data_IF_654454979140
#
_entry.id   IF_654454979140
#
_cell.length_a   1.000
_cell.length_b   1.000
_cell.length_c   1.000
_cell.angle_alpha   90.00
_cell.angle_beta   90.00
_cell.angle_gamma   90.00
#
_symmetry.space_group_name_H-M   'P 1'
#
loop_
_entity.id
_entity.type
_entity.pdbx_description
1 polymer ?
#
# COMPACT_ATOMS: atom_id res chain seq x y z
N UNK A 1 -18.18 -5.54 26.39
CA UNK A 1 -16.86 -5.58 26.46
C UNK A 1 -16.62 -5.06 24.97
N UNK A 2 -15.68 -4.14 24.93
CA UNK A 2 -15.66 -3.37 23.43
C UNK A 2 -14.12 -4.34 23.39
N UNK A 3 -13.85 -4.75 22.43
CA UNK A 3 -11.94 -5.36 22.12
C UNK A 3 -11.50 -4.58 21.35
N UNK A 4 -10.50 -4.27 21.80
CA UNK A 4 -9.62 -3.15 21.13
C UNK A 4 -8.69 -4.12 20.01
N UNK A 5 -9.11 -4.07 18.49
CA UNK A 5 -8.71 -4.22 17.34
C UNK A 5 -7.78 -3.84 16.59
N UNK A 6 -6.71 -4.03 16.38
CA UNK A 6 -6.02 -3.83 15.81
C UNK A 6 -6.27 -3.75 14.45
N UNK A 7 -6.16 -2.57 13.77
CA UNK A 7 -6.62 -2.54 11.93
C UNK A 7 -5.62 -1.80 11.34
N UNK A 8 -5.49 -2.28 9.80
CA UNK A 8 -4.72 -1.59 9.14
C UNK A 8 -6.28 -1.16 7.96
N UNK A 9 -5.34 -0.22 7.29
CA UNK A 9 -6.04 1.02 6.25
C UNK A 9 -5.72 0.93 4.77
N UNK A 10 -5.80 0.38 4.01
CA UNK A 10 -4.86 0.04 2.48
C UNK A 10 -5.81 0.16 1.25
N UNK A 11 -5.78 1.85 0.49
CA UNK A 11 -5.29 2.36 -0.40
C UNK A 11 -5.43 1.76 -1.68
N UNK A 12 -5.95 1.35 -2.80
CA UNK A 12 -5.62 1.43 -4.19
C UNK A 12 -6.34 2.53 -5.23
N UNK A 13 -5.49 2.50 -6.14
CA UNK A 13 -6.40 3.74 -6.90
C UNK A 13 -6.21 2.78 -8.27
N UNK A 14 -7.06 2.97 -8.85
CA UNK A 14 -7.15 2.05 -10.46
C UNK A 14 -7.94 2.58 -11.35
N UNK A 15 -7.61 2.41 -12.76
CA UNK A 15 -8.47 3.18 -13.64
C UNK A 15 -9.05 2.17 -14.54
N UNK A 16 -10.57 2.19 -14.55
CA UNK A 16 -11.41 1.10 -15.15
C UNK A 16 -11.83 1.55 -16.85
N UNK A 17 -11.93 0.64 -17.36
CA UNK A 17 -12.61 1.73 -18.89
C UNK A 17 -14.17 1.03 -18.58
N UNK A 18 -14.57 2.41 -18.60
CA UNK A 18 -15.99 2.45 -19.31
C UNK A 18 -16.38 2.61 -20.13
N UNK A 19 -17.51 2.32 -21.16
CA UNK A 19 -18.22 2.59 -22.29
C UNK A 19 -17.74 3.94 -22.92
N UNK A 20 -17.68 5.26 -21.99
CA UNK A 20 -17.54 6.25 -22.14
C UNK A 20 -16.34 7.14 -22.07
N UNK A 21 -15.30 6.02 -21.36
CA UNK A 21 -14.12 6.25 -21.44
C UNK A 21 -13.43 5.54 -20.06
N UNK A 22 -12.08 5.82 -19.65
CA UNK A 22 -11.71 5.66 -18.27
C UNK A 22 -11.43 6.35 -16.75
N UNK A 23 -12.39 5.57 -16.27
CA UNK A 23 -12.67 6.81 -14.95
C UNK A 23 -11.56 5.76 -13.73
N UNK A 24 -11.71 6.97 -13.07
CA UNK A 24 -10.50 6.67 -11.57
C UNK A 24 -11.27 5.73 -10.70
N UNK A 25 -11.01 4.58 -9.62
CA UNK A 25 -11.81 4.25 -8.68
C UNK A 25 -10.73 4.44 -7.29
N UNK A 26 -11.03 4.46 -6.36
CA UNK A 26 -10.34 4.36 -5.53
C UNK A 26 -11.35 3.62 -4.41
N UNK A 27 -10.25 2.26 -3.50
CA UNK A 27 -10.59 1.45 -3.17
C UNK A 27 -10.01 1.37 -1.76
N UNK A 28 -10.78 1.04 -0.65
CA UNK A 28 -9.86 1.43 0.57
C UNK A 28 -10.30 -0.11 1.44
N UNK A 29 -9.56 -0.91 2.14
CA UNK A 29 -9.98 -1.90 2.85
C UNK A 29 -9.39 -1.53 4.05
N UNK A 30 -10.52 -2.72 5.11
CA UNK A 30 -9.88 -2.13 6.60
C UNK A 30 -10.26 -3.51 6.76
N UNK A 31 -9.06 -4.42 7.40
CA UNK A 31 -8.81 -5.62 8.03
C UNK A 31 -8.26 -5.58 9.44
N UNK A 32 -8.22 -6.75 10.13
CA UNK A 32 -8.05 -6.92 11.57
C UNK A 32 -6.41 -7.15 11.09
N UNK A 33 -5.39 -7.01 12.14
CA UNK A 33 -3.79 -7.37 11.39
C UNK A 33 -3.76 -8.90 11.88
N UNK A 34 -4.34 -9.07 12.95
CA UNK A 34 -4.05 -10.49 13.65
C UNK A 34 -4.39 -11.72 13.18
N UNK A 35 -5.25 -11.45 12.27
CA UNK A 35 -6.11 -12.46 11.95
C UNK A 35 -5.73 -12.32 9.62
N UNK A 36 -5.67 -11.10 9.58
CA UNK A 36 -6.37 -10.94 8.71
C UNK A 36 -7.78 -10.73 8.05
N UNK A 37 -8.87 -10.72 8.60
CA UNK A 37 -10.48 -10.85 8.91
C UNK A 37 -11.01 -9.40 8.04
N UNK A 38 -11.73 -9.76 7.20
CA UNK A 38 -12.47 -7.70 6.58
C UNK A 38 -13.36 -7.46 7.49
N UNK A 39 -12.77 -6.02 7.81
CA UNK A 39 -14.12 -5.91 8.91
C UNK A 39 -14.46 -4.73 7.66
N UNK A 40 -14.01 -4.14 6.70
CA UNK A 40 -15.07 -3.08 6.23
C UNK A 40 -14.23 -2.99 4.48
N UNK A 41 -15.08 -2.15 4.08
CA UNK A 41 -14.53 -1.24 2.50
C UNK A 41 -14.72 -0.38 2.08
N UNK A 42 -14.31 0.62 1.21
CA UNK A 42 -14.99 1.49 1.00
C UNK A 42 -14.59 1.99 -0.44
N UNK A 43 -15.43 2.18 -1.53
CA UNK A 43 -15.10 2.60 -2.83
C UNK A 43 -15.33 3.83 -3.23
N UNK A 44 -15.08 4.78 -3.91
CA UNK A 44 -15.05 6.18 -4.52
C UNK A 44 -14.33 6.56 -5.63
N UNK A 45 -14.65 6.90 -6.70
CA UNK A 45 -14.69 6.82 -8.03
C UNK A 45 -16.12 7.21 -9.22
N UNK A 46 -15.49 7.57 -9.75
CA UNK A 46 -16.16 7.74 -11.29
C UNK A 46 -17.39 6.82 -12.38
N UNK A 47 -17.07 5.40 -11.73
CA UNK A 47 -17.80 4.42 -12.34
C UNK A 47 -17.15 3.44 -12.01
N UNK A 48 -17.68 2.00 -11.60
CA UNK A 48 -17.42 0.82 -11.18
C UNK A 48 -17.26 0.22 -9.42
N UNK A 49 -17.24 1.85 -8.59
CA UNK A 49 -17.67 1.58 -7.51
C UNK A 49 -18.66 0.38 -6.88
N UNK A 50 -19.40 0.34 -7.31
CA UNK A 50 -20.71 -0.53 -6.72
C UNK A 50 -20.31 -1.96 -7.31
N UNK A 51 -20.04 -2.63 -8.83
CA UNK A 51 -19.12 -4.02 -8.28
C UNK A 51 -18.48 -3.78 -7.55
N UNK A 52 -17.17 -3.61 -7.61
CA UNK A 52 -16.46 -4.02 -6.80
C UNK A 52 -16.82 -3.54 -5.01
N UNK A 53 -17.42 -3.17 -4.31
CA UNK A 53 -17.89 -3.51 -2.97
C UNK A 53 -18.71 -4.91 -2.79
N UNK A 54 -19.33 -5.10 -4.04
CA UNK A 54 -20.28 -6.34 -3.64
C UNK A 54 -19.36 -7.54 -3.33
N UNK A 55 -18.28 -7.68 -3.85
CA UNK A 55 -17.32 -8.62 -3.57
C UNK A 55 -16.92 -8.39 -2.04
N UNK A 56 -16.11 -7.46 -1.54
CA UNK A 56 -15.55 -7.25 -0.26
C UNK A 56 -17.18 -7.46 1.18
N UNK A 57 -18.31 -6.85 0.55
CA UNK A 57 -19.25 -7.31 1.43
C UNK A 57 -19.87 -8.57 1.52
N UNK A 58 -19.31 -9.31 0.13
CA UNK A 58 -19.78 -10.79 0.70
C UNK A 58 -18.78 -11.52 1.23
N UNK A 59 -17.53 -11.11 1.01
CA UNK A 59 -16.44 -11.74 1.93
C UNK A 59 -16.43 -11.53 3.27
N UNK A 60 -17.05 -10.04 3.53
CA UNK A 60 -17.26 -9.69 5.10
C UNK A 60 -18.69 -10.59 5.44
N UNK A 61 -19.44 -10.80 5.13
CA UNK A 61 -20.53 -12.01 5.09
C UNK A 61 -19.72 -13.53 5.52
N UNK A 62 -19.12 -13.64 4.58
CA UNK A 62 -18.40 -15.16 4.79
C UNK A 62 -17.41 -15.17 5.80
N UNK A 63 -16.78 -13.84 6.41
CA UNK A 63 -16.05 -14.10 7.68
C UNK A 63 -14.40 -14.13 7.09
N UNK A 64 -14.09 -13.74 5.21
CA UNK A 64 -13.33 -14.18 4.98
C UNK A 64 -12.00 -13.05 5.37
N UNK A 65 -10.77 -13.50 5.05
CA UNK A 65 -9.64 -12.98 4.93
C UNK A 65 -9.24 -12.37 3.81
N UNK A 66 -7.79 -11.45 4.05
CA UNK A 66 -7.54 -10.79 2.96
C UNK A 66 -6.60 -12.12 1.95
N UNK A 67 -6.43 -12.63 2.22
CA UNK A 67 -5.82 -14.00 1.40
C UNK A 67 -6.58 -14.47 0.28
N UNK A 68 -8.02 -14.34 0.95
CA UNK A 68 -9.11 -14.94 0.09
C UNK A 68 -9.48 -13.69 -1.30
N UNK A 69 -9.55 -12.19 -0.58
CA UNK A 69 -9.11 -11.67 -2.23
C UNK A 69 -8.23 -11.28 -2.79
N UNK A 70 -7.28 -12.07 -2.33
CA UNK A 70 -6.09 -12.19 -2.72
C UNK A 70 -6.17 -12.99 -4.36
N UNK A 71 -6.80 -14.09 -3.57
CA UNK A 71 -6.36 -15.74 -4.49
C UNK A 71 -8.59 -15.52 -5.38
N UNK A 72 -9.28 -14.67 -5.25
CA UNK A 72 -10.45 -14.24 -5.87
C UNK A 72 -10.52 -13.90 -6.89
N UNK A 73 -11.64 -15.29 -7.96
CA UNK A 73 -11.59 -15.34 -9.06
C UNK A 73 -12.52 -14.43 -10.02
N UNK A 74 -12.27 -13.15 -10.34
CA UNK A 74 -13.26 -12.30 -10.44
C UNK A 74 -13.54 -12.24 -12.17
N UNK A 75 -14.64 -12.09 -12.72
CA UNK A 75 -14.89 -11.82 -13.86
C UNK A 75 -14.63 -10.65 -14.61
N UNK A 76 -13.50 -11.24 -15.76
CA UNK A 76 -12.66 -10.33 -16.64
C UNK A 76 -13.32 -10.08 -17.85
N UNK A 77 -13.85 -9.35 -18.09
CA UNK A 77 -13.41 -8.35 -19.43
C UNK A 77 -13.29 -7.55 -19.82
N UNK A 78 -11.93 -7.19 -21.27
CA UNK A 78 -11.36 -6.00 -22.01
C UNK A 78 -11.62 -5.10 -21.51
N UNK A 79 -13.39 -5.25 -21.14
CA UNK A 79 -14.05 -3.82 -21.70
C UNK A 79 -14.45 -3.42 -20.01
N UNK A 80 -14.49 -4.05 -18.96
CA UNK A 80 -15.01 -3.62 -17.76
C UNK A 80 -14.03 -3.76 -17.03
N UNK A 81 -12.83 -4.15 -16.89
CA UNK A 81 -11.70 -4.59 -15.69
C UNK A 81 -10.42 -4.61 -16.45
N UNK A 82 -9.43 -5.12 -15.17
CA UNK A 82 -8.24 -5.23 -15.53
C UNK A 82 -7.38 -6.89 -15.07
N UNK A 83 -6.65 -7.58 -15.69
CA UNK A 83 -6.34 -8.47 -15.18
C UNK A 83 -6.19 -8.82 -14.06
N UNK A 84 -5.69 -8.02 -13.15
CA UNK A 84 -6.06 -8.24 -11.61
C UNK A 84 -7.35 -6.95 -11.12
N UNK A 85 -7.98 -7.42 -10.86
CA UNK A 85 -8.77 -6.45 -10.55
C UNK A 85 -8.81 -5.60 -8.84
N UNK A 86 -9.30 -4.45 -8.90
CA UNK A 86 -8.58 -3.83 -7.55
C UNK A 86 -9.23 -4.06 -6.50
N UNK A 87 -10.26 -5.27 -6.50
CA UNK A 87 -10.56 -6.36 -4.83
C UNK A 87 -9.41 -7.42 -4.69
N UNK A 88 -8.57 -7.66 -5.85
CA UNK A 88 -7.27 -8.40 -5.44
C UNK A 88 -6.23 -7.66 -5.40
N UNK A 89 -5.75 -6.41 -6.03
CA UNK A 89 -4.94 -5.54 -5.57
C UNK A 89 -5.07 -5.59 -3.89
N UNK A 90 -5.65 -4.58 -3.51
CA UNK A 90 -5.90 -4.17 -2.32
C UNK A 90 -6.34 -5.80 -1.55
N UNK A 91 -6.71 -7.45 -1.84
CA UNK A 91 -6.00 -8.25 -1.33
C UNK A 91 -4.94 -8.84 -1.18
N UNK A 92 -4.18 -8.25 -2.20
CA UNK A 92 -2.51 -8.17 -2.42
C UNK A 92 -1.73 -7.70 -1.35
N UNK A 93 -2.11 -6.28 -0.82
CA UNK A 93 -1.69 -5.41 -0.08
C UNK A 93 -1.69 -5.81 1.31
N UNK A 94 -3.07 -6.14 1.66
CA UNK A 94 -3.15 -6.94 3.03
C UNK A 94 -2.50 -8.39 3.43
N UNK A 95 -2.35 -9.17 2.31
CA UNK A 95 -1.46 -10.60 2.36
C UNK A 95 0.08 -10.02 2.73
N UNK A 96 0.46 -8.71 1.93
CA UNK A 96 1.78 -8.39 2.05
C UNK A 96 2.15 -7.64 3.06
N UNK A 97 1.20 -7.00 3.67
CA UNK A 97 1.12 -6.55 5.25
C UNK A 97 1.32 -7.52 6.16
N UNK A 98 0.61 -8.62 6.10
CA UNK A 98 0.54 -9.98 7.15
C UNK A 98 1.92 -10.76 6.55
N UNK A 99 1.85 -10.89 5.66
CA UNK A 99 3.33 -11.54 5.68
C UNK A 99 4.79 -11.08 5.59
N UNK A 100 4.80 -9.53 6.34
CA UNK A 100 5.86 -8.46 6.70
C UNK A 100 6.40 -8.54 5.64
N UNK A 101 6.34 -8.46 3.97
CA UNK A 101 6.61 -8.26 3.24
C UNK A 101 6.78 -6.76 2.87
N UNK A 102 5.67 -6.09 3.70
CA UNK A 102 5.57 -4.84 3.37
C UNK A 102 5.01 -3.62 4.63
N UNK A 103 5.42 -2.95 5.05
CA UNK A 103 4.89 -2.11 6.21
C UNK A 103 4.90 -0.39 6.05
N UNK A 104 3.11 -0.06 5.18
CA UNK A 104 2.75 1.14 4.97
C UNK A 104 2.77 2.05 5.98
N UNK A 105 2.79 3.00 6.43
CA UNK A 105 2.74 4.14 7.11
C UNK A 105 1.55 5.06 6.24
N UNK A 106 0.53 5.20 7.74
CA UNK A 106 -0.46 6.33 7.43
C UNK A 106 -0.09 7.68 7.18
N UNK A 107 -0.84 8.52 6.76
CA UNK A 107 -0.97 9.80 6.49
C UNK A 107 -0.46 10.96 7.89
N UNK A 108 -1.61 10.24 8.94
CA UNK A 108 -1.18 10.50 10.48
C UNK A 108 0.08 10.38 10.58
N UNK A 109 0.55 8.98 10.92
CA UNK A 109 1.78 8.34 11.40
C UNK A 109 2.69 9.23 10.76
N UNK A 110 2.56 9.25 9.45
CA UNK A 110 3.95 10.16 8.66
C UNK A 110 3.90 11.33 9.20
N UNK A 111 2.50 12.12 9.45
CA UNK A 111 3.46 13.73 10.09
C UNK A 111 3.76 13.51 11.42
N UNK A 112 2.94 12.76 12.49
CA UNK A 112 3.83 12.87 13.28
C UNK A 112 5.38 12.26 13.47
N UNK A 113 5.61 11.33 12.33
CA UNK A 113 6.91 11.07 12.32
C UNK A 113 8.04 11.73 11.72
N UNK A 114 7.81 12.92 11.11
CA UNK A 114 8.06 14.50 10.84
C UNK A 114 7.88 15.45 11.91
N UNK A 115 7.37 15.27 12.52
CA UNK A 115 7.53 16.46 13.73
C UNK A 115 8.43 15.77 14.89
N UNK A 116 9.49 14.38 14.85
CA UNK A 116 10.01 14.11 15.80
C UNK A 116 11.54 14.57 15.64
N UNK A 117 11.99 14.81 16.69
CA UNK A 117 13.60 15.10 17.27
C UNK A 117 14.65 14.98 16.17
N UNK A 118 14.36 13.57 15.64
CA UNK A 118 15.18 12.59 14.40
C UNK A 118 14.21 12.20 13.59
N UNK A 119 13.62 12.94 12.56
CA UNK A 119 12.84 12.25 11.46
C UNK A 119 13.36 11.77 10.48
N UNK A 120 12.39 11.31 9.59
CA UNK A 120 13.05 9.79 9.09
C UNK A 120 13.53 10.27 7.88
N UNK A 121 14.47 9.93 6.60
CA UNK A 121 14.58 10.11 5.32
C UNK A 121 13.37 9.82 4.61
N UNK A 122 12.99 10.66 4.24
CA UNK A 122 12.07 10.22 2.72
C UNK A 122 12.72 10.58 1.16
N UNK A 123 12.17 9.59 0.69
CA UNK A 123 12.85 9.29 -0.71
C UNK A 123 11.47 9.24 -2.04
N UNK A 124 11.40 10.17 -2.83
CA UNK A 124 10.17 10.44 -3.47
C UNK A 124 10.38 9.60 -4.97
N UNK A 125 10.01 8.53 -5.05
CA UNK A 125 9.99 7.67 -6.59
C UNK A 125 9.71 8.21 -7.42
N UNK A 126 9.16 9.08 -7.49
CA UNK A 126 7.73 9.98 -8.79
C UNK A 126 8.85 10.67 -10.27
N UNK A 127 8.32 10.66 -10.97
CA UNK A 127 9.20 11.55 -12.32
C UNK A 127 9.33 13.44 -11.61
N UNK A 128 10.39 13.34 -12.26
CA UNK A 128 10.73 14.68 -12.40
C UNK A 128 9.54 15.72 -12.22
N UNK A 129 9.01 14.87 -13.42
CA UNK A 129 7.49 15.92 -13.76
C UNK A 129 6.32 16.44 -12.91
N UNK A 130 6.52 15.14 -12.39
CA UNK A 130 5.13 14.50 -11.29
C UNK A 130 5.14 15.21 -9.72
N UNK A 131 7.08 15.26 -9.85
CA UNK A 131 7.63 16.54 -8.59
C UNK A 131 6.89 17.50 -8.64
N UNK A 132 6.98 18.35 -9.87
CA UNK A 132 6.50 19.90 -9.97
C UNK A 132 5.66 20.15 -9.57
N UNK A 133 4.51 19.27 -10.41
CA UNK A 133 2.98 19.10 -10.62
C UNK A 133 2.59 19.65 -8.45
N UNK A 134 3.44 19.19 -7.31
CA UNK A 134 2.99 18.81 -6.27
C UNK A 134 3.70 17.86 -5.47
N UNK A 135 3.90 17.83 -4.39
CA UNK A 135 4.91 17.29 -3.52
C UNK A 135 4.71 17.60 -1.56
N UNK A 136 4.60 16.55 -0.90
CA UNK A 136 4.91 16.89 0.58
C UNK A 136 6.22 17.60 0.46
N UNK A 137 6.11 19.20 1.15
CA UNK A 137 7.24 19.90 1.65
C UNK A 137 8.34 18.56 2.06
N UNK A 138 9.83 18.55 2.32
CA UNK A 138 10.46 18.19 2.76
C UNK A 138 11.18 16.50 1.86
N UNK A 139 10.15 16.43 1.12
CA UNK A 139 10.48 15.29 -0.26
C UNK A 139 11.84 15.99 -1.03
N UNK A 140 12.73 14.88 -1.11
CA UNK A 140 13.87 14.61 -2.09
C UNK A 140 13.56 13.69 -3.06
N UNK A 141 13.90 13.80 -4.38
CA UNK A 141 13.94 13.40 -5.36
C UNK A 141 15.23 12.30 -5.78
N UNK A 142 15.04 11.50 -6.44
CA UNK A 142 16.29 10.11 -5.82
C UNK A 142 17.40 10.43 -7.15
N UNK A 143 17.78 11.84 -7.51
CA UNK A 143 18.54 12.52 -7.97
C UNK A 143 19.07 13.95 -7.90
N UNK A 144 18.47 14.17 -6.82
CA UNK A 144 19.33 15.42 -6.09
C UNK A 144 20.09 14.81 -4.76
N UNK A 145 21.42 14.13 -5.21
CA UNK A 145 22.68 14.30 -4.39
C UNK A 145 22.67 15.01 -3.11
N UNK A 146 22.18 15.04 -1.86
CA UNK A 146 22.86 15.55 -1.02
C UNK A 146 24.26 15.37 -0.54
N UNK A 147 25.47 16.29 -1.01
CA UNK A 147 26.68 16.30 -0.81
C UNK A 147 27.16 15.23 0.26
N UNK A 148 27.68 14.00 -0.21
CA UNK A 148 28.11 13.02 0.69
C UNK A 148 27.99 11.99 0.96
N UNK A 149 26.86 11.46 0.18
CA UNK A 149 25.84 10.13 0.29
C UNK A 149 25.74 9.60 -1.08
N UNK A 150 26.31 8.01 -1.23
CA UNK A 150 25.71 7.54 -2.59
C UNK A 150 24.98 6.93 -1.33
N UNK A 151 23.53 6.59 -2.23
CA UNK A 151 22.72 5.44 -1.36
C UNK A 151 23.18 3.96 -2.05
N UNK A 152 24.34 3.61 -1.47
CA UNK A 152 25.07 2.47 -2.29
C UNK A 152 24.46 1.17 -1.69
N UNK A 153 23.60 1.01 -1.43
CA UNK A 153 22.85 -0.65 -1.26
C UNK A 153 21.73 -0.48 -2.32
N UNK A 154 22.16 -1.78 -2.74
CA UNK A 154 21.40 -2.73 -4.20
C UNK A 154 20.28 -3.51 -2.91
N UNK A 155 19.99 -3.28 -1.78
CA UNK A 155 18.50 -3.38 -1.15
C UNK A 155 17.35 -2.91 -1.40
N UNK A 156 17.08 -1.66 -2.02
CA UNK A 156 15.86 -0.97 -2.32
C UNK A 156 15.18 -1.52 -3.12
N UNK A 157 14.55 -2.99 -2.35
CA UNK A 157 13.24 -3.03 -2.73
C UNK A 157 11.71 -2.02 -2.72
N UNK A 158 11.97 -1.51 -3.55
CA UNK A 158 11.09 -0.73 -3.53
C UNK A 158 9.72 -1.34 -3.61
N UNK A 159 8.52 -0.89 -2.32
CA UNK A 159 7.15 -0.72 -2.70
C UNK A 159 6.87 0.09 -1.69
N UNK A 160 6.08 0.97 -2.56
CA UNK A 160 5.90 2.25 -0.94
C UNK A 160 5.32 1.91 0.04
N UNK A 161 6.44 1.98 0.87
CA UNK A 161 6.31 1.57 2.65
C UNK A 161 7.70 2.70 2.78
N UNK A 162 7.25 3.52 3.83
CA UNK A 162 8.37 4.28 4.53
C UNK A 162 8.74 3.37 5.41
N UNK A 163 9.74 2.75 5.11
CA UNK A 163 10.39 2.11 5.89
C UNK A 163 11.55 3.19 7.25
N UNK A 164 11.04 3.03 8.59
CA UNK A 164 11.53 4.19 9.70
C UNK A 164 12.92 3.05 9.60
N UNK A 165 13.97 2.86 9.20
CA UNK A 165 15.22 2.99 9.15
C UNK A 165 15.35 3.61 10.44
N UNK A 166 14.63 3.45 11.89
CA UNK A 166 15.53 3.37 12.79
C UNK A 166 15.94 2.19 13.75
N UNK A 167 17.23 2.17 13.06
CA UNK A 167 18.32 1.24 14.53
C UNK A 167 19.64 0.87 13.63
N UNK A 168 20.65 1.08 14.06
CA UNK A 168 22.11 0.73 13.02
C UNK A 168 21.84 -0.73 13.03
N UNK A 169 21.93 -0.98 11.48
CA UNK A 169 22.12 -2.82 11.69
C UNK A 169 24.26 -2.45 11.29
N UNK A 170 24.80 -3.17 11.80
CA UNK A 170 26.17 -3.08 11.94
C UNK A 170 26.42 -3.91 10.90
N UNK A 171 27.46 -4.05 10.05
CA UNK A 171 27.90 -4.70 9.13
C UNK A 171 28.19 -6.23 9.36
N UNK A 172 27.92 -6.97 10.37
CA UNK A 172 28.33 -7.97 11.05
C UNK A 172 27.08 -9.02 10.73
N UNK A 173 25.92 -8.03 10.82
CA UNK A 173 24.86 -8.90 10.46
C UNK A 173 24.26 -9.45 9.17
N UNK A 174 24.93 -9.10 8.05
CA UNK A 174 24.93 -9.52 6.56
C UNK A 174 25.65 -11.54 6.64
N UNK A 175 26.53 -11.90 7.06
CA UNK A 175 27.17 -13.36 7.23
C UNK A 175 26.27 -14.01 8.38
N UNK A 176 25.64 -14.61 8.01
CA UNK A 176 24.80 -15.60 9.20
C UNK A 176 23.81 -16.74 7.98
N UNK A 177 24.45 -17.73 7.03
CA UNK A 177 24.19 -18.58 6.54
C UNK A 177 24.63 -19.94 7.15
N UNK A 178 24.23 -20.47 8.46
CA UNK A 178 24.60 -21.61 8.42
C UNK A 178 23.75 -22.91 8.08
N UNK A 179 23.91 -23.64 7.06
CA UNK A 179 23.37 -24.97 6.81
C UNK A 179 22.18 -25.00 6.08
#
# INVERSE_FOLDING_TARGET
>A
MAKEIDVHELTTHRRYREPFGAARLTIKLIFETSTGRILGAQAVGEGGGDKRIDVPAMAIQMGAMVFDLEQAELCYPPQYGSAKDAVNLVGFQGANVLRGSTMPIMPIELQVALETATPPVIVNVRSSAEFKIGHIPGFSLPGITHEGGRVADRSVRCHLSVRLVNEGISPSDCCGTRV
#
